data_IF_227607690291
#
_entry.id   IF_227607690291
#
_cell.length_a   1.000
_cell.length_b   1.000
_cell.length_c   1.000
_cell.angle_alpha   90.00
_cell.angle_beta   90.00
_cell.angle_gamma   90.00
#
_symmetry.space_group_name_H-M   'P 1'
#
loop_
_entity.id
_entity.type
_entity.pdbx_description
1 polymer ?
#
# COMPACT_ATOMS: atom_id res chain seq x y z
N UNK A 1 20.29 -6.56 -1.00
CA UNK A 1 18.93 -7.07 -1.68
C UNK A 1 18.12 -7.69 -0.96
N UNK A 2 17.56 -6.77 1.15
CA UNK A 2 16.87 -7.10 1.55
C UNK A 2 15.30 -7.51 0.64
N UNK A 3 15.12 -9.23 1.14
CA UNK A 3 13.92 -9.79 0.00
C UNK A 3 12.63 -8.81 0.73
N UNK A 4 11.65 -8.71 -0.20
CA UNK A 4 10.50 -7.44 0.48
C UNK A 4 9.96 -8.53 1.45
N UNK A 5 9.94 -7.52 2.26
CA UNK A 5 8.90 -7.87 3.88
C UNK A 5 8.10 -9.04 3.44
N UNK A 6 7.42 -9.61 4.52
CA UNK A 6 6.04 -10.14 3.97
C UNK A 6 4.91 -9.13 4.42
N UNK A 7 3.94 -9.28 3.56
CA UNK A 7 2.36 -8.51 4.11
C UNK A 7 2.01 -8.59 5.48
N UNK A 8 2.18 -8.04 6.29
CA UNK A 8 1.67 -8.22 7.60
C UNK A 8 1.56 -7.37 8.18
N UNK A 9 0.45 -7.49 9.48
CA UNK A 9 -0.50 -6.19 10.00
C UNK A 9 0.56 -5.48 10.41
N UNK A 10 1.92 -5.89 11.25
CA UNK A 10 3.12 -5.05 11.56
C UNK A 10 4.05 -4.19 10.72
N UNK A 11 3.77 -4.72 9.24
CA UNK A 11 4.75 -3.99 8.30
C UNK A 11 3.48 -3.08 8.07
N UNK A 12 2.06 -2.90 7.96
CA UNK A 12 1.56 -2.01 7.43
C UNK A 12 1.29 -0.59 8.66
N UNK A 13 1.75 -1.40 9.99
CA UNK A 13 1.79 -0.29 11.20
C UNK A 13 2.94 0.46 10.79
N UNK A 14 4.05 -0.12 10.91
CA UNK A 14 5.55 0.14 10.18
C UNK A 14 5.11 1.15 9.47
N UNK A 15 4.70 0.69 8.39
CA UNK A 15 5.12 1.95 7.03
C UNK A 15 3.36 3.50 7.64
N UNK A 16 2.40 3.00 8.46
CA UNK A 16 1.55 3.65 8.60
C UNK A 16 2.11 5.01 10.30
N UNK A 17 3.05 4.34 11.00
CA UNK A 17 3.70 5.38 11.92
C UNK A 17 4.98 5.90 11.16
N UNK A 18 5.41 5.41 10.26
CA UNK A 18 6.25 6.62 9.36
C UNK A 18 5.52 7.69 8.95
N UNK A 19 4.61 7.91 8.50
CA UNK A 19 3.17 9.18 7.87
C UNK A 19 3.05 9.64 8.96
N UNK A 20 2.45 8.85 10.00
CA UNK A 20 1.51 9.76 11.26
C UNK A 20 2.69 9.35 12.94
N UNK A 21 2.89 10.75 13.22
CA UNK A 21 3.69 10.83 14.47
C UNK A 21 2.32 10.08 15.92
N UNK A 22 1.66 9.17 15.21
CA UNK A 22 0.63 7.99 15.76
C UNK A 22 0.97 7.06 16.60
N UNK A 23 0.88 6.02 17.83
CA UNK A 23 1.65 5.17 18.08
C UNK A 23 0.85 3.69 17.25
N UNK A 24 1.39 2.55 17.16
CA UNK A 24 0.57 1.65 16.38
C UNK A 24 -0.54 0.80 16.67
N UNK A 25 -1.32 1.07 18.53
CA UNK A 25 -2.20 1.28 18.83
C UNK A 25 -3.75 1.90 18.11
N UNK A 26 -3.32 3.32 17.96
CA UNK A 26 -3.89 4.09 17.95
C UNK A 26 -4.63 3.60 16.42
N UNK A 27 -3.59 3.45 15.58
CA UNK A 27 -3.27 3.03 14.17
C UNK A 27 -4.28 1.62 13.82
N UNK A 28 -4.06 1.03 14.92
CA UNK A 28 -4.95 -0.27 14.44
C UNK A 28 -6.51 -0.50 14.48
N UNK A 29 -6.92 0.44 15.16
CA UNK A 29 -8.28 0.69 15.50
C UNK A 29 -9.17 0.90 13.95
N UNK A 30 -8.58 2.41 13.64
CA UNK A 30 -9.35 2.85 12.19
C UNK A 30 -8.09 3.51 11.24
N UNK A 31 -8.61 3.20 10.10
CA UNK A 31 -7.61 3.84 8.82
C UNK A 31 -8.54 4.64 8.34
N UNK A 32 -7.58 6.41 8.24
CA UNK A 32 -8.39 7.15 7.37
C UNK A 32 -8.09 7.14 5.77
N UNK A 33 -8.64 7.91 5.27
CA UNK A 33 -8.62 7.64 3.72
C UNK A 33 -7.26 8.00 3.38
N UNK A 34 -6.64 8.82 4.13
CA UNK A 34 -5.13 9.33 3.46
C UNK A 34 -4.73 8.96 4.57
N UNK A 35 -4.11 8.09 5.18
CA UNK A 35 -3.22 7.04 5.61
C UNK A 35 -3.52 5.80 4.50
N UNK A 36 -4.88 5.32 4.17
CA UNK A 36 -4.96 4.43 3.01
C UNK A 36 -4.07 4.84 1.94
N UNK A 37 -4.37 5.93 1.66
CA UNK A 37 -3.43 6.63 0.05
C UNK A 37 -2.52 6.38 0.56
N UNK A 38 -1.74 6.75 1.47
CA UNK A 38 -0.12 6.56 1.83
C UNK A 38 0.27 5.42 1.90
N UNK A 39 -0.59 4.30 2.45
CA UNK A 39 -0.31 2.87 2.93
C UNK A 39 0.13 2.38 1.53
N UNK A 40 -0.62 2.69 0.12
CA UNK A 40 -1.13 1.74 -0.82
C UNK A 40 0.14 2.36 -1.64
N UNK A 41 0.90 3.87 -1.80
CA UNK A 41 1.77 4.49 -2.38
C UNK A 41 2.67 4.00 -1.68
N UNK A 42 3.25 3.48 -0.80
CA UNK A 42 4.29 3.13 0.43
C UNK A 42 4.57 1.75 -0.23
N UNK A 43 3.49 1.12 -0.34
CA UNK A 43 3.52 -0.37 -1.12
C UNK A 43 3.36 -0.45 -2.88
N UNK A 44 3.52 0.56 -3.38
CA UNK A 44 3.70 0.14 -4.69
C UNK A 44 5.11 0.46 -4.80
N UNK A 45 6.17 1.62 -3.93
CA UNK A 45 7.66 2.19 -4.35
C UNK A 45 7.91 0.85 -3.64
N UNK A 46 7.66 0.34 -2.34
CA UNK A 46 8.27 -0.86 -1.81
C UNK A 46 8.16 -2.41 -2.80
N UNK A 47 7.18 -2.02 -3.25
CA UNK A 47 7.08 -4.00 -4.31
C UNK A 47 7.39 -3.29 -5.77
N UNK A 48 7.71 -2.21 -6.13
CA UNK A 48 7.75 -1.63 -7.79
C UNK A 48 7.01 -2.65 -8.26
N UNK A 49 5.42 -2.07 -7.99
CA UNK A 49 4.49 -2.67 -8.64
C UNK A 49 2.95 -1.54 -8.32
N UNK A 50 2.34 -1.59 -9.37
CA UNK A 50 0.61 -0.76 -9.61
C UNK A 50 -0.26 -1.55 -8.88
N UNK A 51 -0.60 -0.93 -7.57
CA UNK A 51 -1.53 -1.95 -7.70
C UNK A 51 -3.09 -0.65 -7.54
N UNK A 52 -3.93 -1.95 -8.41
CA UNK A 52 -5.48 -1.63 -9.33
C UNK A 52 -6.24 -2.40 -8.07
N UNK A 53 -6.55 -0.87 -7.24
CA UNK A 53 -7.41 -0.74 -6.51
C UNK A 53 -8.50 -0.25 -6.48
N UNK A 54 -9.75 -0.63 -6.76
CA UNK A 54 -10.78 -0.16 -7.27
C UNK A 54 -11.85 0.52 -5.69
N UNK A 55 -12.21 1.91 -6.20
CA UNK A 55 -13.34 2.37 -4.92
C UNK A 55 -13.87 1.37 -3.84
N UNK A 56 -14.24 0.54 -3.89
CA UNK A 56 -14.91 -0.44 -3.39
C UNK A 56 -14.15 -1.02 -2.11
N UNK A 57 -12.92 -1.64 -2.88
CA UNK A 57 -11.81 -1.90 -2.54
C UNK A 57 -11.64 -0.89 -1.58
N UNK A 58 -10.90 0.20 -1.91
CA UNK A 58 -10.29 1.26 -0.62
C UNK A 58 -11.31 1.19 0.12
N UNK A 59 -12.57 1.65 0.05
CA UNK A 59 -14.02 1.35 0.61
C UNK A 59 -13.97 0.29 1.78
N UNK A 60 -13.30 -0.06 1.93
CA UNK A 60 -13.58 -1.50 2.78
C UNK A 60 -12.69 -1.89 3.93
N UNK A 61 -10.93 -1.06 3.42
CA UNK A 61 -10.40 -1.30 4.13
C UNK A 61 -9.79 -0.38 5.41
N UNK A 62 -11.18 -0.18 6.12
CA UNK A 62 -11.21 1.10 6.97
C UNK A 62 -10.48 0.47 8.73
N UNK A 63 -9.52 -1.16 8.17
CA UNK A 63 -9.50 -1.04 9.46
C UNK A 63 -8.12 -1.97 8.54
N UNK A 64 -6.86 -2.42 9.22
CA UNK A 64 -5.86 -2.58 8.91
C UNK A 64 -6.13 -4.56 8.85
N UNK A 65 -7.19 -4.65 9.68
CA UNK A 65 -7.27 -6.26 9.14
C UNK A 65 -7.85 -6.23 7.74
N UNK A 66 -9.26 -5.77 7.31
CA UNK A 66 -9.46 -5.40 6.33
C UNK A 66 -9.05 -4.96 4.80
N UNK A 67 -7.42 -4.47 5.39
CA UNK A 67 -6.56 -3.74 4.62
C UNK A 67 -5.69 -4.72 4.06
N UNK A 68 -5.23 -5.79 4.80
CA UNK A 68 -4.44 -6.88 4.84
C UNK A 68 -4.94 -7.94 4.43
N UNK A 69 -6.23 -7.95 4.42
CA UNK A 69 -7.31 -8.71 3.72
C UNK A 69 -7.31 -8.80 2.01
N UNK A 70 -7.16 -7.28 2.11
CA UNK A 70 -7.82 -7.07 0.22
C UNK A 70 -6.26 -6.74 -0.30
N UNK A 71 -5.26 -6.10 0.15
CA UNK A 71 -3.91 -6.49 0.10
C UNK A 71 -2.86 -7.71 -0.72
N UNK A 72 -3.61 -8.67 0.57
CA UNK A 72 -3.31 -10.30 0.30
C UNK A 72 -3.76 -10.79 -0.94
N UNK A 73 -4.95 -10.26 -1.49
CA UNK A 73 -5.41 -10.98 -2.66
C UNK A 73 -4.66 -10.14 -3.94
N UNK A 74 -4.00 -8.96 -3.86
CA UNK A 74 -3.68 -8.31 -5.16
C UNK A 74 -2.06 -8.41 -5.30
N UNK A 75 -1.29 -8.07 -3.90
CA UNK A 75 0.06 -8.63 -3.70
C UNK A 75 0.41 -9.53 -4.02
N UNK A 76 1.43 -10.40 -4.81
CA UNK A 76 1.99 -11.68 -5.02
C UNK A 76 2.37 -12.51 -3.79
N UNK A 77 1.74 -13.25 -3.00
CA UNK A 77 2.09 -13.68 -1.79
C UNK A 77 3.61 -14.00 -2.52
N UNK A 78 4.81 -14.39 -1.26
CA UNK A 78 6.38 -14.97 -1.99
C UNK A 78 6.10 -16.41 -2.36
N UNK A 79 5.05 -17.17 -2.13
CA UNK A 79 4.86 -18.55 -3.05
C UNK A 79 4.58 -19.00 -4.09
N UNK A 80 4.51 -17.62 -5.32
CA UNK A 80 4.34 -18.27 -6.19
C UNK A 80 4.88 -17.27 -7.56
N UNK A 81 5.56 -16.98 -7.99
CA UNK A 81 5.96 -16.03 -8.89
C UNK A 81 5.33 -16.67 -10.34
N UNK A 82 4.27 -16.01 -10.69
CA UNK A 82 3.74 -16.17 -12.45
C UNK A 82 3.47 -14.31 -12.73
N UNK A 83 4.14 -13.74 -13.35
CA UNK A 83 3.77 -12.18 -13.83
C UNK A 83 3.12 -12.64 -14.84
N UNK A 84 2.34 -11.66 -14.71
CA UNK A 84 1.40 -11.08 -16.19
C UNK A 84 1.47 -9.64 -16.21
N UNK A 85 1.93 -8.96 -17.12
CA UNK A 85 1.93 -7.51 -17.00
C UNK A 85 1.10 -6.84 -18.12
N UNK A 86 -0.14 -5.51 -17.47
CA UNK A 86 -0.44 -4.85 -18.38
C UNK A 86 -0.20 -3.67 -18.15
N UNK A 87 0.70 -3.38 -19.51
CA UNK A 87 1.50 -1.31 -19.30
C UNK A 87 0.07 -0.65 -19.53
N UNK A 88 0.52 0.35 -18.55
CA UNK A 88 -0.52 1.76 -18.24
C UNK A 88 0.83 2.76 -18.26
N UNK A 89 1.31 3.16 -19.80
CA UNK A 89 2.45 4.56 -20.20
C UNK A 89 1.16 5.32 -19.93
N UNK A 90 1.65 6.61 -19.70
CA UNK A 90 1.13 7.84 -20.32
C UNK A 90 0.19 8.71 -19.20
N UNK A 91 0.67 9.43 -18.34
CA UNK A 91 0.57 10.80 -18.25
C UNK A 91 1.23 11.80 -17.24
N UNK A 92 2.20 12.15 -18.16
CA UNK A 92 2.46 13.73 -18.07
C UNK A 92 1.85 14.15 -16.78
N UNK A 93 2.37 14.35 -15.31
CA UNK A 93 2.57 16.16 -14.45
C UNK A 93 3.32 16.36 -14.49
N UNK A 94 4.22 16.71 -15.47
CA UNK A 94 5.29 18.02 -15.57
C UNK A 94 5.16 19.09 -14.49
N UNK A 95 5.73 19.35 -14.39
CA UNK A 95 6.80 20.63 -13.33
C UNK A 95 6.06 21.67 -12.43
N UNK A 96 7.12 21.23 -11.22
CA UNK A 96 7.43 22.60 -10.92
C UNK A 96 8.74 21.65 -8.83
N UNK A 97 9.77 21.61 -9.42
CA UNK A 97 10.92 22.91 -9.25
C UNK A 97 10.71 23.50 -8.74
N UNK A 98 11.78 24.31 -7.50
CA UNK A 98 12.18 25.23 -7.47
C UNK A 98 11.58 26.52 -7.01
N UNK A 99 12.04 26.67 -5.59
CA UNK A 99 12.74 27.81 -5.22
C UNK A 99 13.45 27.44 -3.50
#
# INVERSE_FOLDING_TARGET
MTAAPALTKELLIEILAEYGEREAGDIAERVDSLELAWLVHSLEERYDLELDLDDVQLARMTTLDDALGVLGEVLPSPKDGTGDGTGGEGSDRKAAQHA
#
